data_IF_505246182399
#
_entry.id   IF_505246182399
#
_cell.length_a   1.000
_cell.length_b   1.000
_cell.length_c   1.000
_cell.angle_alpha   90.00
_cell.angle_beta   90.00
_cell.angle_gamma   90.00
#
_symmetry.space_group_name_H-M   'P 1'
#
loop_
_entity.id
_entity.type
_entity.pdbx_description
1 polymer ?
#
# COMPACT_ATOMS: atom_id res chain seq x y z
N UNK A 1 9.02 1.19 -14.87
CA UNK A 1 10.52 0.23 -14.95
C UNK A 1 10.63 1.16 -13.74
N UNK A 2 10.40 2.46 -13.15
CA UNK A 2 10.57 3.29 -12.16
C UNK A 2 10.39 2.78 -10.61
N UNK A 3 9.02 2.55 -10.62
CA UNK A 3 7.77 2.09 -9.11
C UNK A 3 8.39 0.93 -8.74
N UNK A 4 9.21 -0.36 -9.80
CA UNK A 4 10.12 -1.45 -9.03
C UNK A 4 11.25 -0.89 -8.56
N UNK A 5 11.98 -0.13 -9.14
CA UNK A 5 13.14 0.63 -8.61
C UNK A 5 12.85 1.12 -6.88
N UNK A 6 11.69 2.05 -6.95
CA UNK A 6 11.50 2.77 -5.95
C UNK A 6 11.02 1.21 -4.45
N UNK A 7 10.34 0.25 -4.92
CA UNK A 7 10.01 -1.06 -4.11
C UNK A 7 11.32 -1.59 -3.47
N UNK A 8 12.58 -1.69 -4.10
CA UNK A 8 14.01 -1.76 -3.58
C UNK A 8 14.34 -1.39 -2.43
N UNK A 9 13.85 -0.26 -2.39
CA UNK A 9 14.38 1.38 -1.27
C UNK A 9 13.91 0.38 0.23
N UNK A 10 12.57 0.24 -0.37
CA UNK A 10 11.83 -0.50 1.18
C UNK A 10 12.48 -1.99 1.71
N UNK A 11 13.50 -2.83 0.92
CA UNK A 11 14.15 -3.77 1.54
C UNK A 11 15.15 -3.46 2.34
N UNK A 12 16.40 -2.57 2.17
CA UNK A 12 16.70 -1.74 3.11
C UNK A 12 16.03 -0.50 3.83
N UNK A 13 15.32 0.09 4.05
CA UNK A 13 15.08 1.24 5.02
C UNK A 13 14.40 0.72 6.37
N UNK A 14 15.81 1.71 6.86
CA UNK A 14 15.92 1.30 8.55
C UNK A 14 14.91 1.82 9.47
N UNK A 15 13.82 2.49 9.13
CA UNK A 15 13.15 3.13 9.43
C UNK A 15 11.70 3.32 8.40
N UNK A 16 10.72 2.84 9.11
CA UNK A 16 9.33 2.42 8.20
C UNK A 16 8.23 3.09 9.37
N UNK A 17 7.15 3.87 8.53
CA UNK A 17 6.40 4.30 9.16
C UNK A 17 5.71 2.81 10.33
N UNK A 18 5.20 2.97 11.49
CA UNK A 18 4.93 1.83 12.18
C UNK A 18 3.52 1.33 11.46
N UNK A 19 2.89 1.90 10.93
CA UNK A 19 1.40 1.21 10.06
C UNK A 19 1.70 1.92 8.43
N UNK A 20 0.84 1.02 7.32
CA UNK A 20 1.12 1.27 6.38
C UNK A 20 0.05 0.89 5.79
N UNK A 21 -0.77 1.67 5.29
CA UNK A 21 -1.48 0.99 4.11
C UNK A 21 -1.59 1.41 2.80
N UNK A 22 -1.68 0.02 1.74
CA UNK A 22 -1.23 0.38 0.12
C UNK A 22 -2.76 -0.41 -0.30
N UNK A 23 -2.98 0.52 -1.18
CA UNK A 23 -4.05 -0.13 -2.29
C UNK A 23 -3.63 -0.39 -3.86
N UNK A 24 -4.10 -1.09 -4.34
CA UNK A 24 -4.01 -0.61 -5.97
C UNK A 24 -5.75 -1.07 -6.87
N UNK A 25 -5.48 -0.75 -7.70
CA UNK A 25 -6.70 -1.30 -8.96
C UNK A 25 -6.21 -2.59 -9.83
N UNK A 26 -7.60 -3.53 -9.57
CA UNK A 26 -7.30 -4.70 -10.12
C UNK A 26 -6.89 -4.35 -11.92
N UNK A 27 -7.42 -3.41 -12.01
CA UNK A 27 -7.61 -2.35 -13.52
C UNK A 27 -6.50 -1.67 -14.00
N UNK A 28 -6.05 -1.49 -13.18
CA UNK A 28 -4.74 -0.49 -13.81
C UNK A 28 -4.06 -1.46 -14.57
N UNK A 29 -2.94 -0.14 -15.26
CA UNK A 29 -1.69 -0.64 -16.16
C UNK A 29 -1.16 -1.99 -15.41
N UNK A 30 -1.35 -3.32 -15.68
CA UNK A 30 -0.56 -4.32 -15.03
C UNK A 30 1.03 -4.04 -14.87
N UNK A 31 1.84 -3.90 -15.77
CA UNK A 31 2.91 -3.71 -15.78
C UNK A 31 3.42 -2.13 -15.02
N UNK A 32 2.30 -1.07 -14.87
CA UNK A 32 2.74 -0.25 -13.98
C UNK A 32 2.44 0.16 -12.99
N UNK A 33 1.37 -0.50 -12.47
CA UNK A 33 0.96 -0.16 -10.82
C UNK A 33 0.78 -1.94 -10.58
N UNK A 34 0.04 -2.52 -11.17
CA UNK A 34 -0.55 -4.15 -10.12
C UNK A 34 0.51 -4.63 -10.59
N UNK A 35 1.66 -4.43 -10.78
CA UNK A 35 2.35 -6.31 -10.58
C UNK A 35 3.97 -5.22 -9.59
N UNK A 36 3.81 -4.18 -9.58
CA UNK A 36 4.42 -3.41 -8.61
C UNK A 36 3.98 -3.24 -7.16
N UNK A 37 3.12 -2.81 -7.14
CA UNK A 37 1.96 -3.09 -5.84
C UNK A 37 2.28 -4.44 -4.77
N UNK A 38 1.88 -5.33 -5.97
CA UNK A 38 2.78 -6.83 -5.18
C UNK A 38 3.41 -7.07 -4.72
N UNK A 39 4.82 -6.80 -5.74
CA UNK A 39 6.30 -6.78 -5.52
C UNK A 39 6.37 -5.90 -3.89
N UNK A 40 5.58 -5.18 -3.58
CA UNK A 40 6.05 -3.44 -2.60
C UNK A 40 4.92 -4.62 -1.56
N UNK A 41 4.01 -5.07 -1.99
CA UNK A 41 3.31 -5.95 -0.71
C UNK A 41 3.96 -7.14 0.35
N UNK A 42 4.70 -7.67 -0.35
CA UNK A 42 5.65 -8.89 -0.10
C UNK A 42 6.54 -8.24 0.32
N UNK A 43 7.79 -7.30 0.13
CA UNK A 43 8.54 -6.73 0.80
C UNK A 43 8.05 -6.39 2.33
N UNK A 44 6.85 -5.14 2.32
CA UNK A 44 6.09 -4.52 3.25
C UNK A 44 5.55 -5.76 4.77
N UNK A 45 5.11 -6.54 3.77
CA UNK A 45 4.65 -7.77 5.10
C UNK A 45 5.39 -8.51 5.50
N UNK A 46 6.88 -8.61 5.16
CA UNK A 46 8.44 -9.28 5.64
C UNK A 46 8.88 -7.97 6.51
N UNK A 47 8.64 -7.17 6.48
CA UNK A 47 9.20 -6.39 7.68
C UNK A 47 8.24 -6.43 8.76
N UNK A 48 9.54 -6.50 10.14
CA UNK A 48 9.16 -6.52 11.77
C UNK A 48 8.97 -5.08 11.67
N UNK A 49 8.17 -4.83 12.93
CA UNK A 49 7.49 -3.84 13.75
C UNK A 49 6.39 -2.86 12.88
N UNK A 50 6.22 -3.38 11.15
CA UNK A 50 5.12 -2.48 10.56
C UNK A 50 4.01 -3.37 10.53
N UNK A 51 2.93 -2.38 11.07
CA UNK A 51 1.45 -2.48 10.67
C UNK A 51 0.95 -2.62 8.96
N UNK A 52 1.54 -3.17 8.97
CA UNK A 52 0.68 -3.59 6.86
C UNK A 52 -0.79 -4.03 6.45
N UNK A 53 -1.57 -2.98 5.98
CA UNK A 53 -2.71 -3.56 5.02
C UNK A 53 -2.52 -3.65 3.66
N UNK A 54 -2.95 -4.45 3.07
CA UNK A 54 -3.18 -4.34 1.42
C UNK A 54 -3.99 -4.45 0.71
N UNK A 55 -4.96 -3.91 0.35
CA UNK A 55 -6.44 -3.61 -0.27
C UNK A 55 -6.35 -3.65 -1.89
N UNK A 56 -7.10 -4.53 -2.40
CA UNK A 56 -7.09 -4.82 -3.61
C UNK A 56 -8.38 -3.89 -3.85
N UNK A 57 -8.50 -3.10 -5.06
CA UNK A 57 -9.73 -2.49 -5.50
C UNK A 57 -10.42 -3.34 -7.25
N UNK A 58 -11.47 -3.35 -7.00
CA UNK A 58 -12.27 -3.62 -8.39
C UNK A 58 -12.46 -2.44 -9.23
N UNK A 59 -11.30 -1.56 -9.29
CA UNK A 59 -11.69 -0.41 -10.31
C UNK A 59 -10.18 -0.29 -10.89
N UNK A 60 -10.37 0.63 -11.92
CA UNK A 60 -9.28 0.81 -12.62
C UNK A 60 -8.93 2.16 -12.11
N UNK A 61 -7.97 2.98 -12.74
CA UNK A 61 -7.29 4.01 -12.34
C UNK A 61 -7.78 5.35 -12.43
N UNK A 62 -8.89 5.77 -11.69
CA UNK A 62 -9.83 6.58 -11.59
C UNK A 62 -9.95 7.01 -10.17
N UNK A 63 -10.32 8.63 -9.95
CA UNK A 63 -10.65 9.55 -8.91
C UNK A 63 -12.03 8.88 -7.88
N UNK A 64 -12.41 8.35 -8.48
CA UNK A 64 -13.72 7.54 -7.86
C UNK A 64 -12.94 6.36 -7.35
N UNK A 65 -12.05 5.52 -7.29
CA UNK A 65 -11.88 4.30 -6.64
C UNK A 65 -10.86 4.81 -5.71
N UNK A 66 -10.05 5.79 -5.85
CA UNK A 66 -9.00 6.30 -4.87
C UNK A 66 -10.02 7.15 -3.68
N UNK A 67 -11.21 7.64 -3.96
CA UNK A 67 -12.04 8.08 -2.96
C UNK A 67 -12.47 7.30 -2.31
N UNK A 68 -13.35 6.15 -2.77
CA UNK A 68 -13.62 4.96 -2.15
C UNK A 68 -12.82 4.48 -1.14
N UNK A 69 -11.89 4.43 -1.39
CA UNK A 69 -10.54 3.86 -0.22
C UNK A 69 -9.89 4.49 1.03
N UNK A 70 -10.48 5.94 0.72
CA UNK A 70 -9.92 6.83 1.66
C UNK A 70 -10.44 6.24 3.45
N UNK A 71 -11.55 6.21 3.18
CA UNK A 71 -11.97 5.97 5.04
C UNK A 71 -11.32 5.05 5.41
N UNK A 72 -11.15 3.88 4.83
CA UNK A 72 -10.32 2.42 5.16
C UNK A 72 -8.94 2.62 5.56
N UNK A 73 -8.42 3.32 4.32
CA UNK A 73 -7.20 3.68 4.46
C UNK A 73 -6.76 5.03 5.92
N UNK A 74 -7.58 5.82 6.21
CA UNK A 74 -7.17 6.54 6.85
C UNK A 74 -7.81 6.14 8.72
N UNK A 75 -8.72 5.20 8.55
CA UNK A 75 -8.83 4.67 9.92
C UNK A 75 -7.80 2.84 10.50
N UNK A 76 -7.19 3.16 9.09
CA UNK A 76 -6.14 1.96 9.76
C UNK A 76 -5.04 2.87 10.26
N UNK A 77 -4.55 3.91 9.31
CA UNK A 77 -3.30 4.49 10.05
C UNK A 77 -3.36 5.67 11.17
N UNK A 78 -4.88 5.89 11.35
CA UNK A 78 -4.82 6.78 12.65
C UNK A 78 -6.06 6.32 13.34
N UNK A 79 -6.05 5.07 14.02
CA UNK A 79 -7.17 4.44 14.43
C UNK A 79 -7.68 5.21 16.14
N UNK A 80 -6.90 5.99 16.11
CA UNK A 80 -7.45 6.96 17.28
C UNK A 80 -6.98 5.97 18.74
N UNK A 81 -7.34 6.78 19.74
CA UNK A 81 -7.03 6.43 21.42
C UNK A 81 -7.07 4.91 21.40
N UNK A 82 -8.21 4.89 21.25
CA UNK A 82 -8.84 3.26 21.67
C UNK A 82 -7.88 2.23 21.36
N UNK A 83 -7.35 2.44 20.22
CA UNK A 83 -6.33 0.77 19.47
C UNK A 83 -4.94 1.40 19.09
N UNK A 84 -4.59 2.46 20.03
CA UNK A 84 -3.14 3.05 20.39
C UNK A 84 -1.71 2.26 21.40
#
# INVERSE_FOLDING_TARGET
AQLRQYSAQFIEAEVLPRRIFQSVGRYEAPGRFYKPALALRDILRAKPGVYYRFVELGSGHGLAGFRSILPEALAWVFPGAAFS
#
